data_IF_881230761576
#
_entry.id   IF_881230761576
#
_cell.length_a   1.000
_cell.length_b   1.000
_cell.length_c   1.000
_cell.angle_alpha   90.00
_cell.angle_beta   90.00
_cell.angle_gamma   90.00
#
_symmetry.space_group_name_H-M   'P 1'
#
loop_
_entity.id
_entity.type
_entity.pdbx_description
1 polymer ?
#
# COMPACT_ATOMS: atom_id res chain seq x y z
N UNK A 1 5.55 -6.03 20.87
CA UNK A 1 4.86 -5.47 19.85
C UNK A 1 5.27 -6.12 18.53
N UNK A 2 6.79 -6.17 18.11
CA UNK A 2 7.25 -6.98 16.76
C UNK A 2 6.60 -7.91 16.99
N UNK A 3 6.34 -9.30 17.67
CA UNK A 3 5.48 -10.28 17.04
C UNK A 3 4.29 -10.42 16.50
N UNK A 4 3.70 -9.35 16.87
CA UNK A 4 2.78 -9.63 16.22
C UNK A 4 2.25 -9.03 15.04
N UNK A 5 3.15 -7.57 15.21
CA UNK A 5 3.16 -6.77 13.83
C UNK A 5 3.41 -7.67 12.60
N UNK A 6 4.43 -8.89 12.73
CA UNK A 6 5.04 -9.99 11.57
C UNK A 6 3.61 -10.39 11.35
N UNK A 7 3.13 -11.23 12.46
CA UNK A 7 1.67 -12.44 12.82
C UNK A 7 0.78 -11.39 11.59
N UNK A 8 0.52 -10.43 12.11
CA UNK A 8 -0.72 -9.80 11.50
C UNK A 8 -0.33 -9.60 10.24
N UNK A 9 1.15 -9.24 9.71
CA UNK A 9 1.16 -8.48 8.34
C UNK A 9 1.14 -10.04 7.56
N UNK A 10 1.88 -11.00 8.16
CA UNK A 10 1.33 -12.85 7.61
C UNK A 10 0.05 -13.09 6.91
N UNK A 11 -0.40 -12.42 8.26
CA UNK A 11 -2.33 -12.94 8.37
C UNK A 11 -2.68 -12.13 7.09
N UNK A 12 -2.27 -10.73 6.58
CA UNK A 12 -2.47 -10.01 6.35
C UNK A 12 -2.23 -10.85 4.06
N UNK A 13 -1.06 -10.67 4.36
CA UNK A 13 -0.20 -11.18 3.28
C UNK A 13 -1.12 -12.79 2.49
N UNK A 14 -1.53 -13.78 3.51
CA UNK A 14 -2.05 -14.87 3.27
C UNK A 14 -3.54 -14.59 2.66
N UNK A 15 -4.11 -13.78 3.21
CA UNK A 15 -5.72 -13.55 2.87
C UNK A 15 -5.83 -12.79 1.36
N UNK A 16 -4.78 -11.99 1.00
CA UNK A 16 -4.32 -11.20 -0.06
C UNK A 16 -3.75 -12.26 -1.16
N UNK A 17 -3.26 -13.56 -0.67
CA UNK A 17 -3.27 -14.60 -1.62
C UNK A 17 -4.68 -15.22 -1.71
N UNK A 18 -5.38 -15.13 -1.54
CA UNK A 18 -6.61 -16.06 -1.17
C UNK A 18 -6.89 -16.99 -0.31
N UNK A 19 -5.73 -17.42 0.59
CA UNK A 19 -4.91 -18.87 1.48
C UNK A 19 -6.13 -18.54 2.94
N UNK A 20 -6.37 -19.18 3.42
CA UNK A 20 -7.17 -19.44 4.63
C UNK A 20 -5.97 -19.02 6.10
N UNK A 21 -6.17 -17.63 6.07
CA UNK A 21 -5.38 -16.95 7.53
C UNK A 21 -5.46 -17.96 8.76
N UNK A 22 -4.59 -17.80 9.47
CA UNK A 22 -4.59 -17.79 10.96
C UNK A 22 -4.92 -16.60 11.69
N UNK A 23 -5.79 -15.95 11.72
CA UNK A 23 -5.91 -14.72 12.64
C UNK A 23 -5.25 -14.52 13.75
N UNK A 24 -4.44 -13.83 14.50
CA UNK A 24 -3.92 -14.21 15.81
C UNK A 24 -5.07 -13.69 16.93
N UNK A 25 -5.63 -14.20 17.74
CA UNK A 25 -6.43 -13.95 18.77
C UNK A 25 -6.47 -11.80 19.19
N UNK A 26 -5.01 -11.54 19.57
CA UNK A 26 -4.77 -10.37 19.64
C UNK A 26 -4.47 -9.63 18.60
N UNK A 27 -5.28 -8.24 18.34
CA UNK A 27 -4.94 -7.56 17.38
C UNK A 27 -6.10 -7.05 16.34
N UNK A 28 -6.87 -7.87 16.99
CA UNK A 28 -8.07 -7.34 16.08
C UNK A 28 -8.90 -6.31 16.36
N UNK A 29 -8.69 -5.48 17.03
CA UNK A 29 -9.08 -3.91 16.88
C UNK A 29 -7.81 -3.46 16.05
N UNK A 30 -6.69 -3.66 16.02
CA UNK A 30 -6.04 -3.08 14.52
C UNK A 30 -6.20 -3.31 13.17
N UNK A 31 -6.63 -4.56 12.93
CA UNK A 31 -6.87 -5.28 11.62
C UNK A 31 -8.68 -4.50 11.52
N UNK A 32 -9.71 -4.11 12.15
CA UNK A 32 -10.35 -3.63 12.75
C UNK A 32 -10.29 -2.01 11.79
N UNK A 33 -9.25 -0.93 12.88
CA UNK A 33 -8.52 0.10 12.07
C UNK A 33 -8.33 -0.03 10.75
N UNK A 34 -7.28 -0.66 10.57
CA UNK A 34 -6.99 -1.03 9.11
C UNK A 34 -7.69 -1.09 8.16
N UNK A 35 -8.43 -2.04 8.12
CA UNK A 35 -9.97 -2.59 7.27
C UNK A 35 -10.74 -0.95 7.00
N UNK A 36 -11.55 -0.63 7.82
CA UNK A 36 -12.22 0.79 8.06
C UNK A 36 -10.90 1.80 7.46
N UNK A 37 -9.80 1.94 7.54
CA UNK A 37 -8.88 3.25 6.71
C UNK A 37 -8.95 2.79 5.50
N UNK A 38 -8.37 1.40 5.36
CA UNK A 38 -8.27 1.24 3.73
C UNK A 38 -9.39 0.80 2.65
N UNK A 39 -10.45 0.93 3.46
CA UNK A 39 -11.59 0.99 2.90
C UNK A 39 -12.51 2.67 2.26
N UNK A 40 -11.53 3.52 3.06
CA UNK A 40 -11.41 4.95 2.96
C UNK A 40 -10.52 5.55 2.30
N UNK A 41 -9.62 4.58 1.95
CA UNK A 41 -8.44 5.03 1.10
C UNK A 41 -8.58 5.90 -0.53
N UNK A 42 -7.90 6.78 -0.65
CA UNK A 42 -8.28 7.64 -1.78
C UNK A 42 -7.13 7.19 -3.07
N UNK A 43 -7.49 6.99 -4.22
CA UNK A 43 -6.80 6.90 -5.64
C UNK A 43 -6.31 8.02 -5.97
N UNK A 44 -5.80 7.97 -7.16
CA UNK A 44 -4.95 8.57 -8.11
C UNK A 44 -4.95 8.08 -9.12
N UNK A 45 -4.39 8.41 -10.59
CA UNK A 45 -3.88 7.77 -11.66
C UNK A 45 -3.17 6.83 -11.71
N UNK A 46 -2.20 6.33 -10.81
CA UNK A 46 -1.05 5.48 -10.32
C UNK A 46 -1.44 4.63 -9.40
N UNK A 47 -2.96 4.51 -9.00
CA UNK A 47 -3.16 3.38 -8.06
C UNK A 47 -3.01 4.08 -6.94
N UNK A 48 -3.86 3.13 -5.47
CA UNK A 48 -4.21 3.76 -4.05
C UNK A 48 -3.36 4.65 -3.76
N UNK A 49 -3.38 5.39 -3.02
CA UNK A 49 -2.71 6.28 -1.93
C UNK A 49 -2.58 5.59 -0.76
N UNK A 50 -1.46 5.97 0.29
CA UNK A 50 -1.13 5.16 1.23
C UNK A 50 -2.09 6.01 2.24
N UNK A 51 -2.08 5.30 3.68
CA UNK A 51 -2.86 5.92 4.30
C UNK A 51 -1.90 6.51 5.46
N UNK A 52 -2.48 7.61 5.87
CA UNK A 52 -1.85 8.74 5.89
C UNK A 52 -1.76 8.57 7.74
N UNK A 53 -1.05 9.42 8.61
CA UNK A 53 -1.19 9.71 9.96
C UNK A 53 -2.45 10.72 10.07
N UNK A 54 -2.85 11.51 9.51
CA UNK A 54 -3.62 12.47 9.55
C UNK A 54 -4.82 11.47 9.28
N UNK A 55 -4.92 10.76 8.46
CA UNK A 55 -6.28 9.57 8.28
C UNK A 55 -6.70 8.71 9.52
N UNK A 56 -5.59 8.51 9.88
CA UNK A 56 -5.42 7.70 11.35
C UNK A 56 -5.96 8.60 12.30
N UNK A 57 -5.26 9.99 12.59
CA UNK A 57 -5.74 10.64 13.69
C UNK A 57 -7.15 10.75 13.48
N UNK A 58 -7.33 11.34 12.61
CA UNK A 58 -9.20 11.89 12.26
C UNK A 58 -10.50 10.32 12.64
N UNK A 59 -9.76 9.44 12.57
CA UNK A 59 -9.92 8.07 12.10
C UNK A 59 -10.01 7.87 14.12
N UNK A 60 -9.40 7.65 14.09
CA UNK A 60 -9.39 7.55 15.95
C UNK A 60 -10.31 8.52 16.66
N UNK A 61 -10.12 9.95 16.21
CA UNK A 61 -10.87 10.93 16.57
C UNK A 61 -12.33 10.51 16.58
N UNK A 62 -12.45 10.07 15.17
CA UNK A 62 -13.85 10.44 14.76
C UNK A 62 -14.94 9.14 15.92
N UNK A 63 -14.26 7.63 15.55
CA UNK A 63 -14.40 6.67 16.27
C UNK A 63 -14.46 6.77 17.64
N UNK A 64 -13.45 7.78 18.57
CA UNK A 64 -13.32 7.41 19.88
C UNK A 64 -12.71 6.10 20.41
N UNK A 65 -12.09 5.54 19.56
CA UNK A 65 -10.79 4.99 19.98
C UNK A 65 -9.63 4.99 19.74
N UNK A 66 -9.14 5.17 20.78
CA UNK A 66 -7.65 5.62 21.12
C UNK A 66 -6.43 4.56 20.33
N UNK A 67 -5.78 4.91 19.13
CA UNK A 67 -4.87 4.23 18.68
C UNK A 67 -3.06 4.33 19.23
N UNK A 68 -2.88 3.78 20.29
CA UNK A 68 -1.35 4.00 20.67
C UNK A 68 -0.64 4.07 19.99
N UNK A 69 0.79 4.78 19.80
CA UNK A 69 1.91 4.63 18.77
C UNK A 69 2.45 3.59 18.03
N UNK A 70 2.28 2.45 19.30
CA UNK A 70 2.85 0.97 18.70
C UNK A 70 1.77 1.01 17.99
N UNK A 71 -0.04 0.32 18.59
CA UNK A 71 -0.74 0.17 16.90
C UNK A 71 -0.72 0.60 15.55
N UNK A 72 -0.68 1.99 15.89
CA UNK A 72 -0.48 2.84 14.25
C UNK A 72 0.76 2.24 13.79
N UNK A 73 1.85 2.33 14.46
CA UNK A 73 2.90 1.25 13.47
C UNK A 73 2.91 0.35 12.83
N UNK A 74 1.77 -0.25 13.55
CA UNK A 74 1.41 -1.82 13.09
C UNK A 74 -0.03 -1.60 11.95
N UNK A 75 -0.72 -0.58 12.24
CA UNK A 75 -1.53 -0.19 10.65
C UNK A 75 -0.27 0.06 9.65
N UNK A 76 0.72 1.03 10.05
CA UNK A 76 1.26 1.65 9.02
C UNK A 76 2.32 0.44 8.50
N UNK A 77 2.52 -0.53 8.87
CA UNK A 77 2.75 -1.86 8.75
C UNK A 77 2.11 -2.73 7.64
N UNK A 78 0.76 -2.68 8.35
CA UNK A 78 -0.31 -3.57 6.99
C UNK A 78 -0.25 -2.65 6.22
N UNK A 79 -0.13 -1.27 6.00
CA UNK A 79 -0.88 -0.74 4.80
C UNK A 79 0.42 -0.79 4.18
N UNK A 80 1.89 -0.72 4.45
CA UNK A 80 3.32 -0.95 3.26
C UNK A 80 3.09 -2.52 2.82
N UNK A 81 2.38 -3.44 3.77
CA UNK A 81 1.84 -4.84 2.90
C UNK A 81 1.39 -5.05 1.99
N UNK A 82 -0.15 -4.14 2.21
CA UNK A 82 -1.36 -4.56 1.17
C UNK A 82 -0.58 -3.76 0.09
N UNK A 83 0.18 -2.03 -0.08
CA UNK A 83 0.64 -1.30 -1.32
C UNK A 83 1.41 -2.14 -1.61
N UNK A 84 2.51 -2.66 -1.07
CA UNK A 84 2.94 -3.68 -2.13
C UNK A 84 2.30 -4.47 -2.61
N UNK A 85 1.45 -5.53 -2.19
CA UNK A 85 0.54 -6.40 -3.00
C UNK A 85 -0.04 -5.34 -3.90
N UNK A 86 -0.38 -4.47 -3.76
CA UNK A 86 -1.46 -3.97 -5.04
C UNK A 86 -0.42 -3.50 -6.27
N UNK A 87 0.41 -2.73 -5.75
CA UNK A 87 1.71 -2.76 -6.76
C UNK A 87 2.16 -4.07 -7.52
N UNK A 88 2.13 -5.47 -7.15
CA UNK A 88 2.34 -6.09 -7.89
C UNK A 88 0.93 -6.50 -8.60
N UNK A 89 0.17 -6.49 -8.27
CA UNK A 89 -1.06 -6.83 -9.08
C UNK A 89 -1.49 -5.57 -10.10
N UNK A 90 -1.05 -4.10 -9.97
CA UNK A 90 -1.11 -3.53 -10.68
C UNK A 90 0.16 -3.94 -12.18
N UNK A 91 1.17 -3.69 -11.61
CA UNK A 91 2.34 -4.58 -12.50
C UNK A 91 1.93 -5.69 -13.35
N UNK A 92 1.38 -6.54 -12.70
CA UNK A 92 1.21 -8.10 -13.31
C UNK A 92 0.02 -7.98 -14.41
N UNK A 93 -1.18 -6.93 -14.51
CA UNK A 93 -1.96 -6.58 -14.86
C UNK A 93 -1.83 -5.81 -16.39
N UNK A 94 -0.70 -4.80 -16.38
CA UNK A 94 -0.14 -4.07 -17.56
C UNK A 94 0.63 -5.68 -18.22
N UNK A 95 0.17 -6.05 -18.99
CA UNK A 95 1.03 -6.76 -19.92
C UNK A 95 2.32 -5.85 -20.21
N UNK A 96 3.48 -6.38 -19.56
CA UNK A 96 4.82 -5.75 -20.58
C UNK A 96 5.16 -5.72 -21.87
N UNK A 97 4.97 -4.03 -22.08
CA UNK A 97 5.72 -3.68 -23.06
C UNK A 97 6.30 -2.44 -22.26
N UNK A 98 7.76 -2.89 -21.67
CA UNK A 98 8.54 -1.27 -21.40
C UNK A 98 8.84 -1.14 -23.18
N UNK A 99 8.01 0.97 -23.61
CA UNK A 99 7.60 1.48 -24.25
C UNK A 99 9.75 1.59 -24.45
N UNK A 100 10.62 0.97 -25.07
CA UNK A 100 11.61 0.99 -25.27
C UNK A 100 11.86 1.00 -26.78
N UNK A 101 11.92 3.14 -27.07
CA UNK A 101 11.67 3.45 -28.66
C UNK A 101 12.92 2.51 -29.36
N UNK A 102 12.69 2.21 -30.12
CA UNK A 102 13.46 1.34 -31.56
C UNK A 102 14.75 2.53 -31.98
N UNK A 103 14.11 3.82 -31.25
CA UNK A 103 15.09 4.93 -32.02
C UNK A 103 16.17 5.23 -30.99
N UNK A 104 16.98 4.82 -31.92
CA UNK A 104 18.77 5.40 -30.93
C UNK A 104 18.54 6.81 -30.99
N UNK A 105 18.84 7.49 -29.35
CA UNK A 105 19.30 8.83 -29.41
C UNK A 105 20.44 9.39 -30.03
N UNK A 106 19.84 10.10 -31.49
CA UNK A 106 21.36 10.52 -32.02
C UNK A 106 21.17 11.89 -31.65
N UNK A 107 22.57 12.66 -31.73
CA UNK A 107 22.54 13.57 -31.67
C UNK A 107 21.56 14.80 -32.01
N UNK A 108 21.30 14.57 -34.00
CA UNK A 108 20.28 15.64 -34.04
C UNK A 108 19.24 15.64 -33.98
N UNK A 109 18.62 14.04 -33.24
CA UNK A 109 17.28 14.29 -32.67
C UNK A 109 17.35 14.77 -31.37
N UNK A 110 18.14 14.79 -30.40
CA UNK A 110 18.37 15.34 -29.55
C UNK A 110 18.45 17.23 -29.88
N UNK A 111 19.22 17.53 -30.49
CA UNK A 111 19.73 19.33 -31.08
C UNK A 111 18.11 19.93 -31.29
N UNK A 112 17.53 18.80 -32.43
CA UNK A 112 15.88 18.71 -33.00
C UNK A 112 15.23 18.92 -31.93
N UNK A 113 14.87 18.44 -30.72
CA UNK A 113 13.99 18.40 -29.52
C UNK A 113 14.30 19.38 -28.59
N UNK A 114 15.67 19.98 -28.28
CA UNK A 114 16.31 20.86 -27.30
C UNK A 114 16.57 22.05 -28.19
N UNK A 115 16.31 21.91 -29.39
CA UNK A 115 16.42 23.53 -30.35
C UNK A 115 17.73 24.14 -30.17
N UNK A 116 18.43 23.23 -31.33
CA UNK A 116 20.19 23.66 -31.38
C UNK A 116 20.16 25.51 -32.19
#
# INVERSE_FOLDING_TARGET
>A
MRRLQKALCATLEAVLEGKKPRLPDAGAEILDAFMALSRARTYHAHGPNPITWEAMAAWSQMMRRPLPPHHAEIVMALDDTWMQNAARKMAGGAATIPAVSSTPLSAGLFDALTGG
#
